data_IF_312916505850
#
_entry.id   IF_312916505850
#
_cell.length_a   1.000
_cell.length_b   1.000
_cell.length_c   1.000
_cell.angle_alpha   90.00
_cell.angle_beta   90.00
_cell.angle_gamma   90.00
#
_symmetry.space_group_name_H-M   'P 1'
#
loop_
_entity.id
_entity.type
_entity.pdbx_description
1 polymer ?
#
# COMPACT_ATOMS: atom_id res chain seq x y z
N UNK A 1 10.09 75.33 -15.90
CA UNK A 1 9.90 76.52 -15.12
C UNK A 1 10.12 76.39 -13.78
N UNK A 2 9.94 75.27 -12.69
CA UNK A 2 10.78 75.14 -11.85
C UNK A 2 11.99 75.01 -11.37
N UNK A 3 12.29 74.46 -12.34
CA UNK A 3 14.05 74.28 -12.14
C UNK A 3 14.99 75.67 -12.27
N UNK A 4 14.52 76.67 -13.35
CA UNK A 4 15.11 77.74 -13.86
C UNK A 4 14.98 78.76 -12.27
N UNK A 5 13.72 78.60 -11.64
CA UNK A 5 13.66 79.43 -10.24
C UNK A 5 14.84 79.05 -9.41
N UNK A 6 15.05 77.77 -9.33
CA UNK A 6 15.93 77.00 -8.36
C UNK A 6 17.10 77.73 -8.66
N UNK A 7 17.68 77.63 -9.95
CA UNK A 7 18.88 77.92 -10.54
C UNK A 7 19.27 79.35 -10.36
N UNK A 8 18.07 80.59 -10.34
CA UNK A 8 18.40 81.53 -10.18
C UNK A 8 18.76 81.95 -8.77
N UNK A 9 17.87 81.33 -7.81
CA UNK A 9 17.75 81.36 -6.08
C UNK A 9 19.28 80.98 -6.18
N UNK A 10 19.50 79.82 -6.29
CA UNK A 10 20.91 79.05 -6.50
C UNK A 10 22.37 79.99 -6.32
N UNK A 11 22.18 80.61 -7.74
CA UNK A 11 23.23 82.07 -8.11
C UNK A 11 23.09 83.10 -7.35
N UNK A 12 21.93 83.63 -6.88
CA UNK A 12 21.60 84.83 -6.14
C UNK A 12 22.20 84.78 -4.34
N UNK A 13 22.33 82.99 -4.06
CA UNK A 13 22.81 82.71 -2.35
C UNK A 13 24.76 83.41 -2.42
N UNK A 14 24.89 83.53 -3.92
CA UNK A 14 26.43 83.64 -3.73
C UNK A 14 27.38 85.40 -3.53
N UNK A 15 26.10 86.08 -3.86
CA UNK A 15 26.17 87.62 -3.57
C UNK A 15 25.61 88.05 -1.92
N UNK A 16 25.15 87.09 -1.19
CA UNK A 16 24.05 87.22 -0.35
C UNK A 16 25.51 87.09 1.55
N UNK A 17 24.59 87.91 2.34
CA UNK A 17 25.61 87.71 3.49
C UNK A 17 25.64 86.22 4.02
N UNK A 18 26.56 85.98 4.89
CA UNK A 18 26.97 84.70 5.64
C UNK A 18 25.42 84.34 6.53
N UNK A 19 25.00 84.90 7.11
CA UNK A 19 24.15 84.11 8.07
C UNK A 19 22.41 83.95 7.15
N UNK A 20 22.23 84.87 6.33
CA UNK A 20 20.93 85.01 5.32
C UNK A 20 21.39 84.09 4.03
N UNK A 21 23.05 83.40 3.57
CA UNK A 21 22.88 82.35 2.65
C UNK A 21 22.93 81.15 3.51
N UNK A 22 22.50 80.63 4.72
CA UNK A 22 22.98 79.59 5.59
C UNK A 22 21.19 79.48 5.57
N UNK A 23 20.63 80.21 5.77
CA UNK A 23 19.07 80.00 6.25
C UNK A 23 18.48 79.79 4.59
N UNK A 24 18.60 80.44 3.22
CA UNK A 24 18.08 80.09 1.97
C UNK A 24 18.72 78.54 1.82
N UNK A 25 19.64 78.35 1.83
CA UNK A 25 20.31 77.08 1.21
C UNK A 25 19.60 75.56 2.29
N UNK A 26 19.40 75.97 3.51
CA UNK A 26 18.51 75.33 4.31
C UNK A 26 17.15 74.78 3.65
N UNK A 27 16.72 76.01 3.24
CA UNK A 27 15.17 75.73 2.53
C UNK A 27 15.17 75.25 1.31
N UNK A 28 16.33 75.44 0.53
CA UNK A 28 16.20 74.67 -1.11
C UNK A 28 16.86 73.35 -1.13
N UNK A 29 17.28 72.99 -0.01
CA UNK A 29 18.10 71.65 0.07
C UNK A 29 16.84 71.00 0.84
N UNK A 30 16.13 71.55 1.66
CA UNK A 30 15.06 70.46 2.40
C UNK A 30 14.07 70.60 1.07
N UNK A 31 13.70 71.68 0.54
CA UNK A 31 12.57 71.30 -1.03
C UNK A 31 13.25 70.74 -1.96
N UNK A 32 14.38 70.46 -2.14
CA UNK A 32 15.32 69.43 -2.92
C UNK A 32 14.60 68.04 -2.34
N UNK A 33 15.15 67.56 -1.09
CA UNK A 33 15.28 66.65 -0.35
C UNK A 33 13.44 66.19 -0.52
N UNK A 34 12.76 67.26 -0.51
CA UNK A 34 11.27 66.69 -0.49
C UNK A 34 11.03 66.14 -1.58
N UNK A 35 10.85 66.66 -2.55
CA UNK A 35 10.81 66.87 -4.29
C UNK A 35 11.25 65.44 -4.82
N UNK A 36 12.47 64.71 -4.23
CA UNK A 36 13.35 63.83 -4.65
C UNK A 36 12.67 62.29 -4.00
N UNK A 37 12.42 62.73 -2.47
CA UNK A 37 10.96 61.83 -1.84
C UNK A 37 10.38 61.47 -2.25
N UNK A 38 9.12 62.55 -2.93
CA UNK A 38 8.29 62.30 -3.84
C UNK A 38 7.67 61.76 -4.62
N UNK A 39 9.03 61.79 -5.38
CA UNK A 39 9.10 60.99 -7.10
C UNK A 39 9.64 60.01 -6.88
N UNK A 40 10.31 59.43 -5.71
CA UNK A 40 10.81 57.94 -4.85
C UNK A 40 9.44 57.30 -4.49
N UNK A 41 8.36 57.96 -3.82
CA UNK A 41 7.50 57.42 -2.96
C UNK A 41 6.00 57.22 -4.21
N UNK A 42 6.21 58.05 -5.37
CA UNK A 42 5.17 58.06 -6.18
C UNK A 42 5.70 56.49 -7.09
N UNK A 43 6.86 56.43 -7.41
CA UNK A 43 7.14 55.07 -8.28
C UNK A 43 7.01 53.75 -7.11
N UNK A 44 7.13 53.85 -5.90
CA UNK A 44 6.87 53.04 -5.62
C UNK A 44 5.61 52.32 -5.29
N UNK A 45 4.62 53.99 -5.17
CA UNK A 45 3.06 53.06 -4.75
C UNK A 45 2.74 52.30 -6.27
N UNK A 46 3.57 52.57 -7.44
CA UNK A 46 3.07 51.98 -7.88
C UNK A 46 3.68 50.82 -8.24
N UNK A 47 4.68 50.21 -8.56
CA UNK A 47 5.75 49.64 -8.09
C UNK A 47 5.24 47.75 -7.20
N UNK A 48 4.82 48.40 -6.31
CA UNK A 48 4.82 47.42 -4.85
C UNK A 48 3.26 47.09 -5.50
N UNK A 49 2.17 47.46 -5.55
CA UNK A 49 0.94 46.84 -5.95
C UNK A 49 1.14 45.78 -6.72
N UNK A 50 1.67 46.17 -8.16
CA UNK A 50 2.44 45.57 -9.19
C UNK A 50 2.86 44.17 -9.02
N UNK A 51 3.82 44.19 -8.27
CA UNK A 51 4.43 43.25 -7.32
C UNK A 51 3.70 42.29 -6.53
N UNK A 52 3.07 42.76 -5.74
CA UNK A 52 1.76 41.59 -5.16
C UNK A 52 1.45 41.25 -6.04
N UNK A 53 0.47 41.72 -7.10
CA UNK A 53 0.02 41.36 -7.91
C UNK A 53 0.74 39.92 -8.44
N UNK A 54 1.95 40.08 -8.89
CA UNK A 54 2.28 39.68 -10.16
C UNK A 54 2.54 37.55 -9.20
N UNK A 55 3.90 38.40 -8.12
CA UNK A 55 3.94 36.99 -6.99
C UNK A 55 2.39 36.47 -6.68
N UNK A 56 1.10 37.02 -6.27
CA UNK A 56 0.14 36.19 -5.99
C UNK A 56 -0.37 35.29 -7.54
N UNK A 57 -0.32 35.88 -8.62
CA UNK A 57 -0.43 35.56 -9.60
C UNK A 57 0.66 33.93 -9.99
N UNK A 58 2.12 33.94 -9.95
CA UNK A 58 2.79 33.08 -10.26
C UNK A 58 2.65 31.72 -9.02
N UNK A 59 1.93 31.90 -7.85
CA UNK A 59 1.60 31.30 -6.96
C UNK A 59 0.74 30.56 -7.49
N UNK A 60 -0.03 30.56 -7.98
CA UNK A 60 -1.48 30.66 -8.76
C UNK A 60 -1.17 28.85 -9.61
N UNK A 61 -1.19 27.61 -9.41
CA UNK A 61 -0.90 26.60 -9.79
C UNK A 61 -1.98 26.48 -10.79
N UNK A 62 -1.99 25.87 -12.10
CA UNK A 62 -2.79 25.68 -13.42
C UNK A 62 -3.35 24.54 -13.16
N UNK A 63 -4.79 24.77 -13.82
CA UNK A 63 -5.89 23.51 -13.87
C UNK A 63 -4.94 22.29 -13.67
N UNK A 64 -4.08 22.56 -14.99
CA UNK A 64 -3.28 21.69 -15.84
C UNK A 64 -1.99 20.71 -14.80
N UNK A 65 -1.91 21.52 -13.73
CA UNK A 65 -1.13 21.35 -12.76
C UNK A 65 -1.38 20.66 -11.81
N UNK A 66 -2.69 20.88 -11.32
CA UNK A 66 -3.71 20.79 -10.00
C UNK A 66 -3.74 18.85 -10.46
N UNK A 67 -4.30 18.83 -11.67
CA UNK A 67 -4.76 17.82 -12.43
C UNK A 67 -3.69 16.45 -12.30
N UNK A 68 -2.44 17.13 -12.18
CA UNK A 68 -1.45 15.91 -12.69
C UNK A 68 -0.83 15.74 -11.15
N UNK A 69 -0.72 17.09 -10.33
CA UNK A 69 -0.68 16.35 -8.90
C UNK A 69 -1.70 15.77 -8.72
N UNK A 70 -3.03 15.47 -8.92
CA UNK A 70 -3.82 14.55 -8.25
C UNK A 70 -3.42 13.62 -9.14
N UNK A 71 -3.19 13.08 -10.03
CA UNK A 71 -2.94 11.49 -10.81
C UNK A 71 -1.52 11.09 -10.02
N UNK A 72 -0.67 12.10 -9.76
CA UNK A 72 0.34 11.74 -8.69
C UNK A 72 0.18 11.19 -7.62
N UNK A 73 -0.50 11.65 -6.58
CA UNK A 73 -1.27 11.55 -5.60
C UNK A 73 -2.24 10.25 -4.85
N UNK A 74 -2.53 10.09 -6.07
CA UNK A 74 -4.05 8.83 -6.26
C UNK A 74 -3.39 7.72 -6.67
N UNK A 75 -2.29 8.11 -7.21
CA UNK A 75 -1.88 6.96 -8.16
C UNK A 75 -2.75 6.43 -9.57
N UNK A 76 -2.15 6.13 -10.82
CA UNK A 76 -2.34 5.78 -11.65
C UNK A 76 -3.58 4.34 -11.29
N UNK A 77 -5.04 4.35 -11.52
CA UNK A 77 -6.18 3.76 -11.20
C UNK A 77 -5.48 2.19 -11.64
N UNK A 78 -5.08 2.02 -13.29
CA UNK A 78 -4.32 1.06 -13.94
C UNK A 78 -2.64 0.48 -12.99
N UNK A 79 -2.37 1.20 -12.27
CA UNK A 79 -1.32 0.38 -11.70
C UNK A 79 -1.49 0.12 -10.34
N UNK A 80 -2.60 0.54 -9.76
CA UNK A 80 -3.63 0.28 -8.62
C UNK A 80 -3.89 -0.81 -8.62
N UNK A 81 -4.47 -1.08 -9.52
CA UNK A 81 -5.09 -2.55 -10.11
C UNK A 81 -3.83 -3.42 -9.97
N UNK A 82 -3.11 -3.17 -10.93
CA UNK A 82 -1.66 -3.77 -11.43
C UNK A 82 -1.02 -4.54 -10.02
N UNK A 83 -1.32 -3.69 -9.25
CA UNK A 83 -0.23 -3.91 -7.92
C UNK A 83 -1.18 -5.43 -6.92
N UNK A 84 -1.87 -5.00 -7.18
CA UNK A 84 -3.36 -5.44 -6.32
C UNK A 84 -3.33 -7.19 -6.89
N UNK A 85 -3.26 -7.29 -8.31
CA UNK A 85 -3.08 -8.06 -9.25
C UNK A 85 -1.55 -9.01 -9.00
N UNK A 86 -0.63 -8.31 -9.07
CA UNK A 86 0.34 -9.36 -8.53
C UNK A 86 0.78 -9.56 -7.22
N UNK A 87 0.13 -8.85 -6.75
CA UNK A 87 0.26 -9.36 -5.03
C UNK A 87 -0.37 -10.33 -5.02
N UNK A 88 -1.81 -10.62 -5.37
CA UNK A 88 -2.64 -11.66 -5.85
C UNK A 88 -1.80 -13.13 -6.17
N UNK A 89 -1.16 -12.74 -7.32
CA UNK A 89 -0.25 -13.62 -7.87
C UNK A 89 0.96 -14.45 -7.54
N UNK A 90 1.54 -13.14 -6.26
CA UNK A 90 2.85 -13.90 -5.47
C UNK A 90 2.32 -14.42 -4.62
N UNK A 91 1.07 -13.99 -3.50
CA UNK A 91 0.25 -15.18 -2.87
C UNK A 91 -0.18 -16.21 -3.09
N UNK A 92 -0.65 -16.63 -4.01
CA UNK A 92 -1.20 -17.94 -5.09
C UNK A 92 0.33 -18.76 -5.64
N UNK A 93 1.32 -18.25 -5.54
CA UNK A 93 2.65 -19.42 -6.11
C UNK A 93 3.03 -19.36 -5.32
N UNK A 94 3.28 -18.90 -3.91
CA UNK A 94 4.01 -19.49 -2.67
C UNK A 94 3.19 -19.82 -1.86
N UNK A 95 1.40 -20.05 -2.13
CA UNK A 95 0.58 -21.07 -1.16
C UNK A 95 0.86 -22.17 -2.18
N UNK A 96 1.39 -22.23 -3.51
CA UNK A 96 1.46 -23.31 -4.46
C UNK A 96 2.71 -24.14 -4.11
N UNK A 97 3.40 -23.13 -4.16
CA UNK A 97 5.10 -23.43 -3.52
C UNK A 97 5.18 -24.42 -2.57
N UNK A 98 4.12 -23.96 -1.44
CA UNK A 98 3.96 -24.51 -0.03
C UNK A 98 3.30 -25.80 0.06
N UNK A 99 2.69 -26.09 -0.93
CA UNK A 99 1.91 -27.48 -1.09
C UNK A 99 3.13 -28.72 -1.06
N UNK A 100 3.75 -28.70 -1.43
CA UNK A 100 5.53 -29.41 -1.77
C UNK A 100 5.97 -29.61 0.03
N UNK A 101 5.49 -28.88 0.74
CA UNK A 101 5.86 -29.33 2.34
C UNK A 101 4.93 -29.44 2.94
N UNK A 102 3.96 -29.93 2.50
CA UNK A 102 2.55 -30.48 3.35
C UNK A 102 2.49 -32.26 3.46
N UNK A 103 2.14 -32.61 4.39
CA UNK A 103 2.05 -34.17 4.77
C UNK A 103 1.20 -34.60 4.25
N UNK A 104 0.06 -34.06 3.80
CA UNK A 104 -1.24 -34.39 3.74
C UNK A 104 -2.16 -33.75 2.56
N UNK A 105 -2.96 -33.68 1.81
CA UNK A 105 -3.72 -32.91 0.96
C UNK A 105 -4.93 -33.78 1.38
N UNK A 106 -6.22 -32.86 1.88
CA UNK A 106 -7.80 -33.66 1.82
C UNK A 106 -8.07 -32.70 0.97
N UNK A 107 -9.08 -33.58 0.24
CA UNK A 107 -10.09 -33.21 -0.84
C UNK A 107 -11.54 -33.25 -0.72
N UNK A 108 -12.27 -32.42 -1.51
CA UNK A 108 -13.43 -32.76 -1.52
C UNK A 108 -13.63 -32.45 -3.48
N UNK A 109 -13.46 -33.82 -3.82
CA UNK A 109 -13.27 -33.84 -5.11
C UNK A 109 -13.30 -32.28 -5.90
N UNK A 110 -13.65 -31.93 -6.86
CA UNK A 110 -13.78 -31.15 -7.49
C UNK A 110 -13.87 -29.54 -7.15
N UNK A 111 -14.17 -29.39 -5.76
CA UNK A 111 -15.06 -28.44 -4.86
C UNK A 111 -13.76 -27.92 -3.91
N UNK A 112 -13.08 -28.98 -2.82
CA UNK A 112 -11.82 -28.11 -1.95
C UNK A 112 -11.23 -29.16 -1.99
N UNK A 113 -9.69 -28.48 -1.81
CA UNK A 113 -8.91 -28.86 -0.98
C UNK A 113 -7.87 -28.27 -0.34
N UNK A 114 -7.28 -28.87 0.92
CA UNK A 114 -7.16 -28.13 1.80
C UNK A 114 -5.71 -28.89 2.10
N UNK A 115 -4.25 -28.43 2.31
CA UNK A 115 -3.03 -29.31 2.06
C UNK A 115 -2.09 -28.88 4.10
N UNK A 116 -1.98 -29.61 4.44
CA UNK A 116 -2.07 -29.46 6.30
C UNK A 116 -0.52 -30.06 6.02
N UNK A 117 0.04 -29.51 6.90
CA UNK A 117 1.70 -29.61 7.18
C UNK A 117 2.00 -29.84 9.25
N UNK A 118 2.52 -30.95 9.33
CA UNK A 118 2.88 -31.13 10.86
C UNK A 118 4.06 -31.17 11.11
N UNK A 119 4.91 -30.34 11.88
CA UNK A 119 5.95 -30.37 12.00
C UNK A 119 6.17 -31.64 13.91
N UNK A 120 6.80 -32.45 13.42
CA UNK A 120 7.27 -33.39 14.25
C UNK A 120 8.18 -32.64 15.68
N UNK A 121 7.23 -32.72 16.98
CA UNK A 121 8.20 -32.16 17.91
C UNK A 121 7.64 -31.00 18.36
N UNK A 122 6.88 -30.68 17.69
CA UNK A 122 5.68 -29.10 17.77
C UNK A 122 5.05 -29.21 18.91
N UNK A 123 4.45 -28.45 19.31
CA UNK A 123 2.61 -28.42 20.72
C UNK A 123 1.87 -28.28 19.79
N UNK A 124 2.31 -27.60 18.92
CA UNK A 124 0.85 -26.87 18.02
C UNK A 124 0.20 -27.83 16.81
N UNK A 125 -1.06 -26.84 16.63
CA UNK A 125 -1.78 -28.35 16.02
C UNK A 125 -1.42 -28.11 14.85
N UNK A 126 -1.62 -28.90 13.43
CA UNK A 126 -1.55 -29.14 11.81
C UNK A 126 -2.18 -27.71 11.84
N UNK A 127 -1.27 -27.34 10.60
CA UNK A 127 -1.16 -25.99 10.08
C UNK A 127 -1.76 -25.90 8.58
N UNK A 128 -2.46 -25.15 8.50
CA UNK A 128 -2.90 -25.30 6.72
C UNK A 128 -2.26 -24.39 5.91
N UNK A 129 -1.13 -24.97 5.06
CA UNK A 129 -0.06 -24.66 3.85
C UNK A 129 -0.79 -24.02 2.95
N UNK A 130 -2.11 -24.89 2.14
CA UNK A 130 -2.56 -24.70 1.13
C UNK A 130 -3.61 -24.79 1.37
N UNK A 131 -4.52 -24.08 0.67
CA UNK A 131 -6.53 -24.01 1.02
C UNK A 131 -6.93 -23.63 -0.79
N UNK A 132 -8.20 -24.24 -1.29
CA UNK A 132 -8.35 -23.71 -2.14
C UNK A 132 -9.92 -24.25 -2.67
N UNK A 133 -10.40 -23.50 -3.66
CA UNK A 133 -12.14 -24.39 -3.94
C UNK A 133 -12.05 -24.16 -5.96
N UNK A 134 -12.91 -24.95 -6.31
CA UNK A 134 -12.96 -25.63 -7.31
C UNK A 134 -11.28 -25.36 -8.70
N UNK A 135 -11.45 -24.19 -9.24
CA UNK A 135 -9.97 -24.65 -9.73
C UNK A 135 -8.81 -24.56 -9.12
N UNK A 136 -8.79 -23.63 -7.96
CA UNK A 136 -7.56 -24.15 -7.36
C UNK A 136 -7.51 -25.18 -6.42
N UNK A 137 -8.45 -25.32 -6.28
CA UNK A 137 -8.58 -26.86 -5.69
C UNK A 137 -7.69 -28.15 -6.55
N UNK A 138 -8.25 -28.47 -7.79
CA UNK A 138 -7.74 -29.05 -8.93
C UNK A 138 -6.53 -28.64 -8.55
N UNK A 139 -5.73 -27.50 -8.87
CA UNK A 139 -4.55 -27.30 -8.96
C UNK A 139 -3.83 -27.37 -8.16
N UNK A 140 -4.51 -27.45 -6.57
CA UNK A 140 -3.46 -27.89 -5.04
C UNK A 140 -3.69 -29.50 -5.07
N UNK A 141 -4.49 -30.16 -5.72
CA UNK A 141 -4.61 -31.43 -6.46
C UNK A 141 -3.52 -32.35 -7.12
N UNK A 142 -3.56 -31.71 -8.04
CA UNK A 142 -2.18 -32.00 -9.14
C UNK A 142 -0.66 -31.30 -8.28
N UNK A 143 -0.37 -30.19 -8.14
CA UNK A 143 0.70 -29.76 -7.59
C UNK A 143 1.26 -31.14 -6.42
N UNK A 144 -0.53 -31.48 -5.52
CA UNK A 144 0.28 -32.39 -4.37
C UNK A 144 0.40 -34.08 -5.15
N UNK A 145 0.13 -34.08 -6.52
CA UNK A 145 0.35 -35.49 -6.90
C UNK A 145 1.47 -35.60 -7.78
N UNK A 146 2.24 -34.17 -8.31
CA UNK A 146 3.65 -34.26 -8.55
C UNK A 146 4.19 -34.00 -7.70
N UNK A 147 4.42 -33.75 -6.21
CA UNK A 147 5.46 -33.86 -5.24
C UNK A 147 5.20 -34.91 -4.65
N UNK A 148 4.56 -36.22 -5.01
CA UNK A 148 4.44 -37.13 -4.07
C UNK A 148 3.69 -37.13 -2.90
N UNK A 149 2.78 -35.79 -2.46
CA UNK A 149 2.36 -35.54 -1.93
C UNK A 149 0.70 -36.43 -1.64
N UNK A 150 0.68 -37.28 -0.26
CA UNK A 150 -0.68 -38.07 -0.23
C UNK A 150 -1.84 -36.77 0.03
N UNK A 151 -2.58 -37.46 -1.05
CA UNK A 151 -4.14 -37.18 -1.59
C UNK A 151 -4.92 -37.79 -0.63
N UNK A 152 -6.26 -37.65 0.40
CA UNK A 152 -7.09 -38.11 0.84
C UNK A 152 -8.29 -37.66 0.44
N UNK A 153 -9.46 -38.62 -0.06
CA UNK A 153 -10.59 -38.04 0.18
C UNK A 153 -11.49 -37.90 1.00
N UNK A 154 -11.73 -37.10 1.66
CA UNK A 154 -12.76 -36.89 3.03
C UNK A 154 -13.62 -35.61 2.92
N UNK A 155 -14.27 -35.82 1.66
CA UNK A 155 -15.70 -34.46 1.88
C UNK A 155 -15.78 -33.78 2.79
N UNK A 156 -16.35 -34.37 3.78
CA UNK A 156 -17.07 -33.37 5.30
C UNK A 156 -15.78 -32.68 5.37
N UNK A 157 -14.93 -33.50 5.90
CA UNK A 157 -13.76 -32.44 6.51
C UNK A 157 -12.82 -31.72 5.67
N UNK A 158 -12.70 -31.54 4.40
CA UNK A 158 -12.21 -31.03 3.49
C UNK A 158 -13.30 -29.39 3.33
N UNK A 159 -14.90 -29.64 3.26
CA UNK A 159 -15.52 -28.43 3.38
C UNK A 159 -15.15 -28.02 4.80
N UNK A 160 -14.94 -28.65 6.26
CA UNK A 160 -14.70 -27.83 7.36
C UNK A 160 -13.69 -27.14 7.59
N UNK A 161 -12.31 -27.76 7.05
CA UNK A 161 -10.95 -27.30 7.04
C UNK A 161 -11.13 -25.93 5.98
N UNK A 162 -11.42 -26.04 5.31
CA UNK A 162 -11.88 -25.40 4.47
C UNK A 162 -12.05 -23.48 4.88
N UNK A 163 -13.57 -23.86 5.47
CA UNK A 163 -14.51 -23.18 6.31
C UNK A 163 -13.95 -22.29 7.20
N UNK A 164 -13.29 -23.39 8.36
CA UNK A 164 -12.78 -23.06 9.88
C UNK A 164 -11.36 -22.48 10.03
N UNK A 165 -10.83 -22.98 9.19
CA UNK A 165 -9.46 -22.34 8.92
C UNK A 165 -8.29 -21.93 8.06
N UNK A 166 -8.01 -20.58 8.10
CA UNK A 166 -7.32 -19.90 7.48
C UNK A 166 -5.90 -20.47 6.65
N UNK A 167 -5.25 -19.88 5.90
CA UNK A 167 -4.02 -20.08 5.52
C UNK A 167 -3.18 -19.66 6.34
N UNK A 168 -2.23 -20.37 6.60
CA UNK A 168 -0.97 -20.54 7.60
C UNK A 168 -1.87 -20.35 9.68
N UNK A 169 -2.68 -21.00 9.02
CA UNK A 169 -2.64 -20.95 10.60
C UNK A 169 -3.40 -22.70 11.11
N UNK A 170 -3.04 -22.93 12.57
CA UNK A 170 -3.35 -23.87 13.41
C UNK A 170 -4.82 -24.36 12.79
N UNK A 171 -5.10 -25.70 13.05
CA UNK A 171 -6.79 -26.11 12.64
C UNK A 171 -7.57 -25.80 14.10
N UNK A 172 -8.97 -25.69 14.00
CA UNK A 172 -9.61 -25.66 15.54
C UNK A 172 -9.42 -26.97 16.32
N UNK A 173 -9.40 -26.94 17.66
CA UNK A 173 -9.34 -28.08 18.24
C UNK A 173 -10.92 -29.01 17.77
N UNK A 174 -11.85 -28.65 17.47
CA UNK A 174 -13.26 -29.10 17.42
C UNK A 174 -12.63 -30.18 16.05
N UNK A 175 -11.26 -30.37 15.41
CA UNK A 175 -10.93 -30.78 13.65
C UNK A 175 -9.71 -31.75 14.53
N UNK A 176 -8.93 -31.89 15.68
CA UNK A 176 -8.02 -32.56 16.27
C UNK A 176 -8.01 -33.88 16.00
N UNK A 177 -9.19 -34.46 15.98
CA UNK A 177 -9.29 -36.07 16.13
C UNK A 177 -9.64 -36.30 14.56
N UNK A 178 -10.52 -35.63 13.87
CA UNK A 178 -10.57 -35.96 12.38
C UNK A 178 -8.94 -35.79 11.48
N UNK A 179 -8.50 -34.75 12.06
CA UNK A 179 -6.89 -34.36 11.47
C UNK A 179 -5.91 -35.76 11.67
N UNK A 180 -5.94 -35.98 12.95
CA UNK A 180 -5.05 -37.17 13.73
C UNK A 180 -5.53 -37.94 13.43
N UNK A 181 -6.21 -38.58 12.54
CA UNK A 181 -6.84 -39.96 11.85
C UNK A 181 -6.07 -39.64 10.70
N UNK A 182 -6.10 -39.10 9.97
CA UNK A 182 -5.41 -38.58 8.49
C UNK A 182 -4.23 -38.38 8.42
N UNK A 183 -3.53 -37.96 9.62
CA UNK A 183 -2.15 -37.95 9.94
C UNK A 183 -1.57 -39.55 10.24
N UNK A 184 -1.84 -40.25 11.16
CA UNK A 184 -1.76 -41.25 11.29
C UNK A 184 -1.98 -42.70 9.98
N UNK A 185 -3.19 -42.19 9.14
CA UNK A 185 -3.18 -43.10 7.83
C UNK A 185 -2.19 -43.29 7.20
N UNK A 186 -1.94 -41.34 7.24
CA UNK A 186 -0.28 -40.82 6.30
C UNK A 186 0.77 -41.70 6.54
N UNK A 187 1.00 -41.84 7.95
CA UNK A 187 2.34 -42.13 9.04
C UNK A 187 2.43 -43.71 8.17
N UNK A 188 1.27 -44.46 8.71
CA UNK A 188 1.33 -45.93 8.19
C UNK A 188 1.17 -46.12 6.97
N UNK A 189 0.74 -45.33 6.08
CA UNK A 189 1.39 -45.30 4.22
C UNK A 189 2.92 -45.31 3.68
N UNK A 190 3.80 -43.84 4.59
CA UNK A 190 4.42 -44.02 4.52
C UNK A 190 6.21 -45.26 5.22
N UNK A 191 5.26 -45.67 5.80
CA UNK A 191 6.00 -46.13 7.42
C UNK A 191 5.72 -48.10 6.81
N UNK A 192 4.59 -48.20 5.84
CA UNK A 192 4.66 -49.35 5.14
C UNK A 192 5.44 -49.71 4.37
N UNK A 193 6.08 -51.61 3.86
CA UNK A 193 6.48 -51.92 3.31
C UNK A 193 6.06 -52.21 2.02
N UNK A 194 6.17 -51.91 1.21
CA UNK A 194 5.50 -52.13 -0.78
C UNK A 194 4.20 -53.20 -0.30
N UNK A 195 4.77 -54.57 0.14
CA UNK A 195 4.07 -55.88 -0.37
C UNK A 195 2.46 -55.82 1.31
N UNK A 196 2.75 -54.56 2.18
CA UNK A 196 2.09 -54.34 3.13
C UNK A 196 1.27 -52.66 2.93
N UNK A 197 1.25 -52.17 2.45
CA UNK A 197 0.54 -50.64 1.66
C UNK A 197 -0.77 -51.47 1.37
N UNK A 198 -0.86 -52.48 0.89
CA UNK A 198 -2.32 -53.27 0.39
C UNK A 198 -3.41 -53.69 1.31
N UNK A 199 -2.66 -53.84 2.58
CA UNK A 199 -3.45 -54.11 3.87
C UNK A 199 -3.65 -52.97 4.83
N UNK A 200 -3.32 -51.45 3.97
CA UNK A 200 -3.77 -50.29 5.39
C UNK A 200 -4.61 -49.99 4.68
N UNK A 201 -5.54 -49.63 5.86
CA UNK A 201 -7.35 -48.98 5.70
C UNK A 201 -7.57 -47.76 5.83
N UNK A 202 -7.84 -47.68 4.45
CA UNK A 202 -8.34 -45.95 4.41
C UNK A 202 -9.52 -45.96 5.23
N UNK A 203 -9.38 -44.37 6.70
CA UNK A 203 -10.62 -44.15 7.42
C UNK A 203 -11.42 -43.55 6.33
N UNK A 204 -12.61 -44.38 6.42
CA UNK A 204 -13.82 -44.21 5.95
C UNK A 204 -14.63 -42.89 6.62
N UNK A 205 -14.94 -43.47 8.35
CA UNK A 205 -15.52 -42.90 8.92
C UNK A 205 -14.34 -41.49 9.85
N UNK A 206 -14.29 -40.83 9.03
CA UNK A 206 -13.59 -39.42 9.86
C UNK A 206 -14.93 -38.07 10.75
N UNK A 207 -14.22 -38.75 11.75
CA UNK A 207 -15.79 -37.56 13.11
C UNK A 207 -15.46 -36.19 12.43
N UNK A 208 -16.46 -35.56 11.87
CA UNK A 208 -16.55 -34.21 11.71
C UNK A 208 -17.77 -33.51 12.30
N UNK A 209 -17.77 -33.01 13.21
CA UNK A 209 -18.83 -31.77 13.97
C UNK A 209 -19.58 -31.73 12.99
N UNK A 210 -21.23 -32.02 12.87
CA UNK A 210 -22.16 -31.34 12.55
C UNK A 210 -21.80 -29.97 11.57
N UNK A 211 -21.96 -28.97 13.24
CA UNK A 211 -21.93 -27.88 13.45
C UNK A 211 -21.25 -27.46 12.61
N UNK A 212 -20.12 -27.63 12.30
CA UNK A 212 -18.67 -27.15 10.89
C UNK A 212 -19.50 -27.58 9.96
N UNK A 213 -20.15 -28.22 9.17
CA UNK A 213 -20.69 -27.88 8.02
C UNK A 213 -21.90 -26.96 7.68
N UNK A 214 -22.37 -26.58 8.92
CA UNK A 214 -23.76 -25.64 8.28
C UNK A 214 -23.45 -24.32 7.75
N UNK A 215 -22.30 -23.74 7.94
CA UNK A 215 -21.81 -22.07 7.79
C UNK A 215 -21.80 -21.85 6.28
N UNK A 216 -21.71 -23.41 5.51
CA UNK A 216 -21.50 -23.35 3.89
C UNK A 216 -22.72 -22.90 2.84
N UNK A 217 -24.04 -22.87 3.41
CA UNK A 217 -24.71 -22.33 2.35
C UNK A 217 -24.84 -21.15 1.52
#
# INVERSE_FOLDING_TARGET
YFFNGVFDELLALGTRPLEGALVESSSLITLCVLLLSSVLILVAAIDVPYQLWQHSTKLKMTRQEVRDEMKETEGRPEVKGRIRSLRQEIAKRRMMRDVKTADVVVRNPTHFAVALKYEQGDVYAPRVVAKGRDLVALAIIEAAEECGVTVLSAPPLARALYATTELGHEIPQKLYIAVAQVLAYVYQLRSAQPWEKASVIEPKDIPVPPELLDDMK
#
